data_IF_324282518901
#
_entry.id   IF_324282518901
#
_cell.length_a   1.000
_cell.length_b   1.000
_cell.length_c   1.000
_cell.angle_alpha   90.00
_cell.angle_beta   90.00
_cell.angle_gamma   90.00
#
_symmetry.space_group_name_H-M   'P 1'
#
loop_
_entity.id
_entity.type
_entity.pdbx_description
1 polymer ?
#
# COMPACT_ATOMS: atom_id res chain seq x y z
N UNK A 1 13.25 33.03 -17.12
CA UNK A 1 12.93 31.74 -16.55
C UNK A 1 12.08 32.01 -15.03
N UNK A 2 11.26 31.69 -14.97
CA UNK A 2 10.72 31.21 -13.68
C UNK A 2 11.11 30.53 -12.73
N UNK A 3 12.24 31.01 -11.34
CA UNK A 3 12.65 30.23 -10.84
C UNK A 3 11.63 29.08 -10.12
N UNK A 4 11.78 27.63 -10.18
CA UNK A 4 11.05 26.92 -9.14
C UNK A 4 10.95 27.10 -7.65
N UNK A 5 9.93 27.34 -7.52
CA UNK A 5 9.86 27.43 -5.81
C UNK A 5 9.80 26.30 -5.22
N UNK A 6 10.89 26.00 -4.37
CA UNK A 6 11.21 24.78 -3.23
C UNK A 6 10.19 24.99 -2.53
N UNK A 7 8.79 24.45 -2.87
CA UNK A 7 8.41 23.54 -2.03
C UNK A 7 8.80 22.91 -0.40
N UNK A 8 9.31 23.80 0.71
CA UNK A 8 8.71 23.12 2.02
C UNK A 8 8.17 21.96 2.14
N UNK A 9 9.22 20.98 2.16
CA UNK A 9 8.20 19.58 3.05
C UNK A 9 7.13 19.55 3.94
N UNK A 10 6.36 19.27 3.66
CA UNK A 10 4.69 19.89 4.29
C UNK A 10 5.10 19.04 5.44
N UNK A 11 5.42 19.81 6.56
CA UNK A 11 5.59 18.56 7.90
C UNK A 11 4.38 18.00 8.01
N UNK A 12 4.53 16.39 8.18
CA UNK A 12 3.30 15.66 8.96
C UNK A 12 2.32 16.27 10.08
N UNK A 13 1.15 16.88 9.80
CA UNK A 13 0.29 17.19 10.83
C UNK A 13 0.54 16.03 12.04
N UNK A 14 0.01 15.25 11.70
CA UNK A 14 -0.32 14.24 12.16
C UNK A 14 0.99 13.61 13.75
N UNK A 15 2.03 13.99 13.49
CA UNK A 15 3.20 14.24 14.31
C UNK A 15 3.63 15.91 15.00
N UNK A 16 2.39 16.76 14.92
CA UNK A 16 2.72 17.47 15.64
C UNK A 16 1.55 17.85 16.17
N UNK A 17 1.82 18.59 17.40
CA UNK A 17 0.54 19.33 18.15
C UNK A 17 -0.88 19.56 17.82
N UNK A 18 -1.14 19.83 16.36
CA UNK A 18 -1.82 19.92 15.78
C UNK A 18 -3.16 18.45 15.70
N UNK A 19 -2.21 17.24 15.91
CA UNK A 19 -2.68 15.79 15.56
C UNK A 19 -3.86 15.77 16.76
N UNK A 20 -3.79 16.64 17.53
CA UNK A 20 -4.61 16.26 18.95
C UNK A 20 -6.35 16.84 18.52
N UNK A 21 -6.47 17.65 17.39
CA UNK A 21 -7.36 17.86 16.71
C UNK A 21 -7.98 17.83 15.76
N UNK A 22 -7.24 16.61 14.51
CA UNK A 22 -7.22 15.70 13.38
C UNK A 22 -7.69 14.06 13.59
N UNK A 23 -8.22 13.82 12.76
CA UNK A 23 -8.64 12.38 12.69
C UNK A 23 -7.61 11.59 11.72
N UNK A 24 -6.30 11.45 12.63
CA UNK A 24 -5.02 11.22 11.52
C UNK A 24 -5.63 9.86 10.60
N UNK A 25 -4.79 9.90 9.69
CA UNK A 25 -5.11 8.43 8.84
C UNK A 25 -3.98 7.52 9.27
N UNK A 26 -3.60 5.81 9.42
CA UNK A 26 -3.00 5.42 9.59
C UNK A 26 -3.17 4.19 8.78
N UNK A 27 -2.47 3.67 7.86
CA UNK A 27 -2.27 2.67 7.13
C UNK A 27 -1.30 1.30 8.08
N UNK A 28 -1.71 0.40 7.38
CA UNK A 28 -0.74 -0.77 8.14
C UNK A 28 -0.85 -1.76 7.06
N UNK A 29 -0.12 -2.43 7.51
CA UNK A 29 0.53 -3.64 6.35
C UNK A 29 0.01 -5.24 6.88
N UNK A 30 -1.03 -5.97 6.89
CA UNK A 30 -1.26 -6.61 7.34
C UNK A 30 -0.02 -7.91 6.38
N UNK A 31 0.42 -9.58 7.56
CA UNK A 31 1.40 -10.47 7.24
C UNK A 31 0.78 -10.89 5.96
N UNK A 32 2.12 -11.30 5.24
CA UNK A 32 1.85 -11.83 3.52
C UNK A 32 1.23 -13.25 4.22
N UNK A 33 0.00 -13.68 3.31
CA UNK A 33 -0.80 -14.76 3.32
C UNK A 33 -1.03 -15.70 1.93
N UNK A 34 -1.76 -16.90 2.00
CA UNK A 34 -1.91 -17.13 0.95
C UNK A 34 -0.42 -17.42 0.17
N UNK A 35 0.81 -17.67 0.76
CA UNK A 35 1.99 -17.93 0.21
C UNK A 35 2.01 -19.20 -0.60
N UNK A 36 2.50 -19.22 -1.48
CA UNK A 36 2.67 -20.66 -2.71
C UNK A 36 4.04 -19.70 -3.54
N UNK A 37 4.81 -21.36 -4.25
CA UNK A 37 5.55 -20.79 -5.02
C UNK A 37 5.04 -21.50 -6.40
N UNK A 38 5.74 -20.19 -7.41
CA UNK A 38 4.70 -20.73 -8.79
C UNK A 38 6.33 -20.43 -9.90
N UNK A 39 6.26 -22.08 -10.50
CA UNK A 39 7.50 -22.24 -11.70
C UNK A 39 6.55 -21.24 -12.85
N UNK A 40 7.24 -20.21 -13.17
CA UNK A 40 7.16 -19.75 -14.38
C UNK A 40 7.28 -19.77 -15.63
N UNK A 41 8.54 -20.72 -15.80
CA UNK A 41 9.64 -21.37 -16.36
C UNK A 41 10.61 -20.82 -16.73
N UNK A 42 11.42 -20.82 -17.42
CA UNK A 42 12.64 -20.84 -18.19
C UNK A 42 13.57 -19.95 -16.46
N UNK A 43 13.66 -20.83 -15.63
CA UNK A 43 13.93 -21.04 -14.37
C UNK A 43 13.46 -19.93 -13.31
N UNK A 44 12.57 -19.37 -13.52
CA UNK A 44 11.38 -18.59 -12.78
C UNK A 44 10.80 -19.01 -11.87
N UNK A 45 11.18 -18.57 -10.15
CA UNK A 45 11.00 -19.13 -9.34
C UNK A 45 10.08 -18.17 -8.68
N UNK A 46 8.64 -18.11 -8.55
CA UNK A 46 7.62 -16.34 -8.34
C UNK A 46 7.35 -17.00 -6.34
N UNK A 47 8.23 -16.61 -5.68
CA UNK A 47 6.99 -16.00 -4.26
C UNK A 47 5.79 -15.33 -4.59
N UNK A 48 4.51 -16.35 -4.11
CA UNK A 48 3.38 -15.22 -4.61
C UNK A 48 2.86 -14.94 -3.34
N UNK A 49 2.37 -14.29 -2.83
CA UNK A 49 1.93 -13.70 -1.70
C UNK A 49 0.88 -12.85 -1.68
N UNK A 50 -0.81 -12.88 -1.11
CA UNK A 50 -1.63 -12.01 -0.31
C UNK A 50 -1.15 -10.59 -0.12
N UNK A 51 -1.85 -9.92 0.12
CA UNK A 51 -1.45 -8.33 0.95
C UNK A 51 -2.47 -7.85 1.07
N UNK A 52 -2.47 -6.87 2.07
CA UNK A 52 -3.94 -6.77 3.08
C UNK A 52 -3.35 -4.85 3.24
N UNK A 53 -3.63 -4.14 2.31
CA UNK A 53 -3.29 -2.93 3.22
C UNK A 53 -4.44 -2.61 4.00
N UNK A 54 -4.10 -2.16 5.68
CA UNK A 54 -5.40 -1.85 6.67
C UNK A 54 -5.05 -0.41 7.10
N UNK A 55 -6.43 0.15 6.99
CA UNK A 55 -6.66 1.82 7.48
C UNK A 55 -7.05 1.52 9.01
N UNK A 56 -5.83 1.77 9.60
CA UNK A 56 -6.25 1.67 11.18
C UNK A 56 -6.27 3.34 12.27
N UNK A 57 -6.01 4.33 11.18
CA UNK A 57 -5.84 5.82 11.97
C UNK A 57 -7.42 5.76 12.77
N UNK A 58 -7.43 6.89 13.46
CA UNK A 58 -8.49 7.65 13.73
C UNK A 58 -9.72 8.03 12.54
N UNK A 59 -9.62 8.53 11.45
CA UNK A 59 -9.80 8.84 10.18
C UNK A 59 -9.43 7.95 8.91
N UNK A 60 -10.46 8.36 8.18
CA UNK A 60 -9.92 7.34 6.69
C UNK A 60 -8.46 8.26 5.70
N UNK A 61 -7.81 7.10 5.17
CA UNK A 61 -7.10 7.83 4.04
C UNK A 61 -7.72 8.19 2.69
N UNK A 62 -8.01 9.26 2.85
CA UNK A 62 -8.23 10.01 1.32
C UNK A 62 -7.57 10.79 0.91
N UNK A 63 -7.64 10.25 -0.58
CA UNK A 63 -6.87 11.18 -1.31
C UNK A 63 -7.50 11.61 -2.65
N UNK A 64 -7.21 12.97 -2.79
CA UNK A 64 -7.54 13.37 -4.29
C UNK A 64 -6.57 13.61 -4.73
N UNK A 65 -6.83 13.05 -6.05
CA UNK A 65 -6.22 12.63 -7.54
C UNK A 65 -6.54 14.53 -8.30
N UNK A 66 -5.49 14.98 -9.06
CA UNK A 66 -5.97 15.85 -9.72
C UNK A 66 -4.97 15.80 -11.24
N UNK A 67 -5.54 15.41 -12.42
CA UNK A 67 -4.06 15.12 -13.55
C UNK A 67 -2.92 16.32 -13.45
N UNK A 68 -1.89 15.70 -13.98
CA UNK A 68 -1.04 17.01 -14.02
C UNK A 68 -0.05 16.05 -15.34
N UNK A 69 -0.40 14.73 -15.87
CA UNK A 69 0.05 14.00 -17.02
C UNK A 69 -1.45 12.88 -18.05
N UNK A 70 -0.95 12.64 -18.76
CA UNK A 70 -1.38 11.31 -19.49
C UNK A 70 -2.07 10.32 -18.70
N UNK A 71 -1.10 10.01 -17.86
CA UNK A 71 -1.20 8.55 -17.42
C UNK A 71 -1.00 9.18 -15.33
N UNK A 72 -1.03 9.99 -14.98
CA UNK A 72 -0.59 10.83 -13.98
C UNK A 72 -1.17 11.46 -13.55
N UNK A 73 -1.23 11.23 -12.17
CA UNK A 73 -1.77 12.61 -11.10
C UNK A 73 -1.62 13.00 -9.73
N UNK A 74 -1.10 14.23 -9.07
CA UNK A 74 -0.81 14.92 -8.27
C UNK A 74 -1.86 15.00 -7.07
N UNK A 75 -1.36 13.88 -5.61
CA UNK A 75 -2.32 13.79 -4.55
C UNK A 75 -2.21 14.70 -3.52
N UNK A 76 -3.60 15.38 -3.03
CA UNK A 76 -3.70 15.96 -1.92
C UNK A 76 -4.66 15.12 -1.19
N UNK A 77 -4.05 14.91 0.26
CA UNK A 77 -4.37 14.04 0.80
C UNK A 77 -5.80 15.42 1.48
N UNK A 78 -6.93 14.35 2.12
CA UNK A 78 -7.95 15.36 3.38
C UNK A 78 -7.57 14.62 4.59
N UNK A 79 -7.76 15.14 5.30
CA UNK A 79 -7.45 15.03 7.34
C UNK A 79 -8.68 15.78 7.45
N UNK A 80 -9.42 14.76 8.30
CA UNK A 80 -10.87 15.31 9.15
C UNK A 80 -10.35 15.90 10.13
N UNK A 81 -11.03 16.61 10.87
CA UNK A 81 -10.98 17.33 11.99
C UNK A 81 -11.99 16.68 12.89
N UNK A 82 -11.65 16.69 13.98
CA UNK A 82 -12.42 15.94 14.94
C UNK A 82 -13.39 17.16 15.44
N UNK A 83 -13.79 18.11 15.12
CA UNK A 83 -14.78 19.01 15.32
C UNK A 83 -15.45 19.12 14.50
N UNK A 84 -15.10 18.68 13.25
CA UNK A 84 -15.76 19.08 11.93
C UNK A 84 -14.94 19.67 10.75
N UNK A 85 -15.25 19.14 9.70
CA UNK A 85 -14.36 20.36 8.69
C UNK A 85 -13.13 19.32 8.39
N UNK A 86 -12.60 19.66 7.36
CA UNK A 86 -10.81 19.03 6.81
C UNK A 86 -9.94 20.19 7.00
N UNK A 87 -8.81 19.55 6.80
CA UNK A 87 -7.69 19.98 6.02
C UNK A 87 -7.38 19.72 4.52
N UNK A 88 -7.05 19.94 3.50
CA UNK A 88 -6.51 19.48 2.32
C UNK A 88 -4.97 19.59 2.59
N UNK A 89 -4.01 18.25 2.11
CA UNK A 89 -2.20 18.99 1.86
C UNK A 89 -2.06 18.59 0.79
N UNK A 90 -0.91 19.08 0.02
CA UNK A 90 -0.57 18.30 -1.26
C UNK A 90 0.69 17.17 -0.28
N UNK A 91 0.55 16.10 -1.13
CA UNK A 91 1.83 14.90 -0.58
C UNK A 91 2.67 14.70 -1.79
N UNK A 92 3.86 13.91 -1.38
CA UNK A 92 4.87 13.53 -2.47
C UNK A 92 4.56 12.17 -3.53
N UNK A 93 2.65 11.54 -3.09
CA UNK A 93 2.53 10.76 -3.66
C UNK A 93 1.58 11.05 -4.70
N UNK A 94 1.47 10.11 -5.89
CA UNK A 94 1.18 10.12 -7.20
C UNK A 94 0.03 9.05 -7.48
N UNK A 95 -1.02 9.34 -8.48
CA UNK A 95 -1.99 7.98 -8.72
C UNK A 95 -1.24 8.12 -9.98
N UNK A 96 -1.19 6.77 -10.73
CA UNK A 96 -0.39 6.18 -12.24
C UNK A 96 -1.91 5.11 -12.59
N UNK A 97 -1.83 5.48 -13.70
CA UNK A 97 -3.28 4.94 -14.47
C UNK A 97 -2.48 3.56 -15.16
N UNK A 98 -2.86 2.58 -14.24
CA UNK A 98 -1.99 1.19 -14.55
C UNK A 98 -2.83 -0.10 -14.78
N UNK A 99 -2.41 -0.85 -15.68
CA UNK A 99 -3.33 -1.62 -16.19
C UNK A 99 -2.48 -3.31 -15.91
N UNK A 100 -3.77 -4.04 -14.96
CA UNK A 100 -3.09 -5.17 -14.35
C UNK A 100 -3.84 -6.17 -15.37
N UNK A 101 -4.16 -6.40 -16.61
CA UNK A 101 -4.53 -6.84 -17.37
C UNK A 101 -6.21 -7.09 -17.06
N UNK A 102 -6.44 -7.92 -18.25
CA UNK A 102 -8.41 -7.94 -18.50
C UNK A 102 -9.03 -8.95 -17.37
N UNK A 103 -8.02 -9.93 -16.91
CA UNK A 103 -8.88 -10.82 -16.14
C UNK A 103 -9.14 -10.37 -14.66
N UNK A 104 -8.13 -9.29 -14.87
CA UNK A 104 -8.17 -8.81 -13.06
C UNK A 104 -9.06 -7.13 -13.43
N UNK A 105 -9.78 -7.11 -14.45
CA UNK A 105 -10.37 -5.73 -14.76
C UNK A 105 -9.74 -4.56 -15.54
N UNK A 106 -9.01 -5.04 -16.21
CA UNK A 106 -8.16 -4.33 -16.95
C UNK A 106 -7.33 -2.51 -16.55
N UNK A 107 -7.81 -1.75 -16.99
CA UNK A 107 -6.65 -0.68 -16.28
C UNK A 107 -7.35 0.22 -15.59
N UNK A 108 -7.28 0.67 -14.12
CA UNK A 108 -7.15 1.39 -13.11
C UNK A 108 -6.70 2.62 -12.49
N UNK A 109 -6.98 4.14 -12.22
CA UNK A 109 -6.22 5.07 -11.36
C UNK A 109 -5.52 4.11 -10.35
N UNK A 110 -4.53 4.46 -9.94
CA UNK A 110 -4.36 3.57 -8.50
C UNK A 110 -3.17 4.71 -7.78
N UNK A 111 -2.63 4.33 -6.62
CA UNK A 111 -1.92 4.70 -5.93
C UNK A 111 -0.64 4.47 -6.52
N UNK A 112 0.76 5.27 -6.89
CA UNK A 112 1.84 4.50 -7.20
C UNK A 112 2.92 4.08 -6.19
N UNK A 113 3.54 3.02 -6.03
CA UNK A 113 4.21 2.69 -4.78
C UNK A 113 3.81 2.84 -3.90
N UNK A 114 2.55 2.28 -3.17
CA UNK A 114 2.08 2.23 -2.37
C UNK A 114 2.30 1.43 -1.36
N UNK A 115 2.52 0.34 -1.59
CA UNK A 115 3.44 -0.89 -0.92
C UNK A 115 4.39 -1.68 -1.83
N UNK A 116 5.25 -2.43 -0.86
CA UNK A 116 6.54 -3.43 -1.41
C UNK A 116 6.58 -4.12 -1.12
N UNK A 117 7.09 -5.53 -1.86
CA UNK A 117 7.30 -6.87 -1.57
C UNK A 117 8.40 -6.50 -1.31
N UNK A 118 9.48 -7.03 -0.05
CA UNK A 118 10.50 -7.15 0.11
C UNK A 118 10.37 -8.93 0.29
N UNK A 119 12.16 -9.44 -0.04
CA UNK A 119 12.86 -10.51 0.46
C UNK A 119 14.14 -10.17 0.98
N UNK A 120 14.09 -10.02 2.79
CA UNK A 120 14.88 -9.65 3.35
C UNK A 120 15.91 -11.32 3.92
N UNK A 121 16.76 -11.56 3.89
CA UNK A 121 17.58 -12.44 4.63
C UNK A 121 16.68 -12.63 6.27
N UNK A 122 16.67 -13.50 6.18
CA UNK A 122 16.39 -14.04 7.86
C UNK A 122 17.75 -15.16 8.66
N UNK A 123 18.29 -15.02 9.96
CA UNK A 123 18.96 -16.21 10.61
C UNK A 123 17.97 -17.08 10.91
N UNK A 124 18.48 -18.06 11.77
CA UNK A 124 17.41 -19.17 12.21
C UNK A 124 17.01 -18.84 13.54
N UNK A 125 17.51 -18.05 13.95
CA UNK A 125 16.51 -17.31 15.13
C UNK A 125 15.49 -16.32 15.23
N UNK A 126 15.79 -16.44 13.77
CA UNK A 126 14.03 -15.35 13.20
C UNK A 126 14.53 -13.77 13.23
N UNK A 127 15.85 -13.21 13.30
CA UNK A 127 16.02 -12.15 12.89
C UNK A 127 16.49 -11.89 11.85
N UNK A 128 15.41 -10.18 11.61
CA UNK A 128 15.02 -10.40 10.00
C UNK A 128 16.88 -9.14 9.31
N UNK A 129 16.95 -9.29 8.77
CA UNK A 129 18.22 -8.57 7.81
C UNK A 129 18.14 -7.80 6.78
N UNK A 130 18.79 -7.88 5.94
CA UNK A 130 19.10 -7.26 4.78
C UNK A 130 17.91 -7.25 3.61
N UNK A 131 17.56 -6.26 2.79
CA UNK A 131 16.59 -6.71 1.51
C UNK A 131 17.58 -7.63 0.11
N UNK A 132 16.78 -8.80 0.12
CA UNK A 132 17.67 -9.18 -0.85
C UNK A 132 17.16 -9.22 -2.56
N UNK A 133 16.18 -9.50 -2.79
CA UNK A 133 15.01 -9.13 -3.59
C UNK A 133 13.59 -8.42 -3.57
N UNK A 134 13.03 -7.98 -4.46
CA UNK A 134 11.71 -7.11 -4.11
C UNK A 134 10.77 -7.40 -5.12
N UNK A 135 9.63 -7.12 -5.06
CA UNK A 135 8.62 -7.09 -6.03
C UNK A 135 8.23 -6.51 -6.94
N UNK A 136 7.68 -7.05 -8.14
CA UNK A 136 7.39 -5.62 -9.26
C UNK A 136 5.40 -5.05 -8.74
N UNK A 137 4.64 -5.63 -7.76
CA UNK A 137 3.90 -5.09 -6.87
C UNK A 137 3.76 -3.73 -6.10
N UNK A 138 3.58 -2.39 -7.13
CA UNK A 138 3.75 -1.07 -6.10
C UNK A 138 2.75 -0.55 -6.08
N UNK A 139 1.73 -0.97 -7.30
CA UNK A 139 -0.01 -0.04 -7.57
C UNK A 139 -1.23 -0.85 -6.94
N UNK A 140 -1.54 0.04 -6.14
CA UNK A 140 -2.97 -0.27 -5.27
C UNK A 140 -4.26 0.46 -5.44
N UNK A 141 -5.30 0.70 -5.44
CA UNK A 141 -6.01 0.98 -5.10
C UNK A 141 -6.67 1.93 -4.10
N UNK A 142 -6.67 1.28 -2.88
CA UNK A 142 -7.05 1.83 -1.95
C UNK A 142 -8.24 2.28 -2.09
N UNK A 143 -9.02 1.07 -1.20
CA UNK A 143 -10.47 0.82 -1.49
C UNK A 143 -11.29 0.44 -0.02
N UNK A 144 -12.18 0.27 -0.13
CA UNK A 144 -13.71 -0.52 1.06
C UNK A 144 -13.86 -1.76 0.29
N UNK A 145 -12.70 -2.92 0.54
CA UNK A 145 -13.12 -3.97 0.02
C UNK A 145 -13.54 -4.81 0.96
N UNK A 146 -12.68 -5.24 2.32
CA UNK A 146 -12.80 -6.10 3.30
C UNK A 146 -13.30 -5.09 4.64
N UNK A 147 -14.03 -5.37 5.70
CA UNK A 147 -14.69 -4.95 6.96
C UNK A 147 -13.76 -5.93 8.02
N UNK A 148 -11.99 -5.60 8.43
CA UNK A 148 -11.35 -6.29 8.85
C UNK A 148 -11.63 -5.86 10.02
N UNK A 149 -11.16 -4.81 10.82
CA UNK A 149 -11.59 -4.22 11.63
C UNK A 149 -12.64 -3.23 12.24
N UNK A 150 -13.80 -3.35 11.79
CA UNK A 150 -14.99 -2.03 12.40
C UNK A 150 -14.58 -1.82 13.31
N UNK A 151 -14.90 -0.75 13.67
CA UNK A 151 -15.66 0.42 14.85
C UNK A 151 -16.38 0.97 14.72
N UNK A 152 -16.52 2.35 15.79
CA UNK A 152 -17.59 3.02 15.69
C UNK A 152 -17.53 4.50 14.96
N UNK A 153 -16.25 4.25 13.94
CA UNK A 153 -16.12 5.23 13.21
C UNK A 153 -15.97 5.09 11.29
N UNK A 154 -16.52 3.22 11.74
CA UNK A 154 -15.97 2.37 10.27
C UNK A 154 -17.36 2.89 9.69
N UNK A 155 -17.52 3.48 8.27
CA UNK A 155 -18.71 3.13 8.16
C UNK A 155 -19.29 1.88 7.57
N UNK A 156 -21.04 1.10 7.62
CA UNK A 156 -21.24 0.03 7.37
C UNK A 156 -21.36 0.11 6.30
N UNK A 157 -21.00 0.41 5.44
CA UNK A 157 -21.20 0.03 3.62
C UNK A 157 -20.02 0.72 3.50
N UNK A 158 -19.08 0.68 1.95
CA UNK A 158 -18.08 0.91 1.14
C UNK A 158 -18.55 2.68 1.00
N UNK A 159 -17.50 3.29 1.40
CA UNK A 159 -17.39 5.01 1.52
C UNK A 159 -16.64 4.96 -0.26
N UNK A 160 -15.64 4.07 -0.43
CA UNK A 160 -14.47 3.96 -1.42
C UNK A 160 -14.48 2.52 -2.05
N UNK A 161 -16.10 2.32 -2.90
CA UNK A 161 -15.97 1.21 -3.39
C UNK A 161 -14.58 0.67 -4.37
N UNK A 162 -14.11 1.34 -4.98
CA UNK A 162 -13.39 0.92 -6.03
C UNK A 162 -12.32 1.83 -6.89
N UNK A 163 -11.59 1.87 -7.37
CA UNK A 163 -10.64 3.15 -8.58
C UNK A 163 -11.22 3.24 -9.47
N UNK A 164 -11.40 3.97 -10.58
CA UNK A 164 -12.14 4.32 -11.40
C UNK A 164 -11.20 4.08 -12.79
N UNK A 165 -11.70 4.09 -13.62
CA UNK A 165 -11.62 3.20 -14.93
C UNK A 165 -11.14 4.22 -16.40
N UNK A 166 -11.84 5.48 -15.78
CA UNK A 166 -11.97 6.15 -17.14
C UNK A 166 -10.48 7.33 -16.62
N UNK A 167 -10.01 7.15 -18.30
CA UNK A 167 -9.12 7.31 -18.59
C UNK A 167 -8.50 8.90 -18.77
N UNK A 168 -10.01 9.83 -18.82
CA UNK A 168 -10.00 10.72 -19.01
C UNK A 168 -10.42 11.78 -18.12
N UNK A 169 -10.73 11.23 -16.83
CA UNK A 169 -11.29 11.97 -15.49
C UNK A 169 -9.93 12.70 -15.08
N UNK A 170 -10.78 13.72 -14.81
CA UNK A 170 -9.19 14.54 -14.56
C UNK A 170 -9.13 15.27 -12.93
N UNK A 171 -9.93 14.77 -12.35
CA UNK A 171 -10.37 14.80 -10.69
C UNK A 171 -10.77 13.25 -10.57
N UNK A 172 -10.15 12.90 -9.28
CA UNK A 172 -10.67 11.60 -8.15
C UNK A 172 -10.38 11.55 -7.12
N UNK A 173 -11.27 10.65 -6.44
CA UNK A 173 -11.24 10.33 -4.92
C UNK A 173 -11.15 9.06 -5.11
N UNK A 174 -10.15 8.83 -4.20
CA UNK A 174 -9.77 7.33 -4.11
C UNK A 174 -9.49 7.27 -1.84
N UNK A 175 -9.19 6.17 -1.29
CA UNK A 175 -9.34 5.94 -0.02
C UNK A 175 -9.71 4.12 0.19
N UNK A 176 -9.18 4.67 1.46
CA UNK A 176 -9.87 3.46 2.76
C UNK A 176 -10.33 3.83 3.90
N UNK A 177 -11.77 3.69 4.25
CA UNK A 177 -12.22 3.42 5.57
C UNK A 177 -11.71 3.12 6.71
N UNK A 178 -11.69 4.04 7.75
CA UNK A 178 -11.43 3.16 9.12
C UNK A 178 -11.81 1.76 9.75
N UNK A 179 -10.55 0.76 9.61
CA UNK A 179 -11.28 -0.43 10.03
C UNK A 179 -11.81 -1.83 8.63
N UNK A 180 -11.58 -0.55 7.10
CA UNK A 180 -11.31 -1.64 5.76
C UNK A 180 -10.17 -2.26 6.06
N UNK A 181 -10.22 -3.07 5.34
CA UNK A 181 -8.42 -3.55 4.25
C UNK A 181 -9.15 -2.99 2.47
N UNK A 182 -7.75 -2.93 1.87
CA UNK A 182 -7.67 -3.26 0.39
C UNK A 182 -6.67 -4.66 0.48
N UNK A 183 -7.51 -5.70 0.16
CA UNK A 183 -6.91 -7.01 -0.12
C UNK A 183 -6.56 -7.77 -1.42
N UNK A 184 -5.50 -7.86 -2.07
CA UNK A 184 -4.87 -8.34 -3.44
C UNK A 184 -4.58 -10.25 -2.91
N UNK A 185 -5.45 -10.57 -3.57
CA UNK A 185 -5.01 -12.15 -3.38
C UNK A 185 -3.47 -12.51 -4.21
N UNK A 186 -3.04 -13.62 -4.11
CA UNK A 186 -1.86 -14.03 -4.43
C UNK A 186 -1.35 -14.08 -6.14
N UNK A 187 -2.70 -14.69 -6.92
CA UNK A 187 -2.90 -14.81 -7.83
C UNK A 187 -2.32 -13.43 -8.66
N UNK A 188 -3.13 -12.48 -7.93
CA UNK A 188 -3.08 -10.86 -8.35
C UNK A 188 -2.29 -10.87 -9.45
N UNK A 189 -2.36 -9.52 -10.01
CA UNK A 189 -1.05 -9.29 -11.25
C UNK A 189 -0.08 -8.89 -10.17
N UNK A 190 1.09 -9.41 -10.30
CA UNK A 190 2.73 -9.01 -10.11
C UNK A 190 2.77 -9.20 -8.14
N UNK A 191 1.71 -9.69 -7.75
CA UNK A 191 2.15 -9.90 -6.62
C UNK A 191 2.98 -11.18 -5.98
N UNK A 192 3.95 -10.93 -6.40
CA UNK A 192 5.47 -11.85 -6.21
C UNK A 192 6.59 -11.34 -5.79
N UNK A 193 7.82 -11.95 -5.57
CA UNK A 193 9.18 -11.65 -5.50
C UNK A 193 9.50 -13.38 -6.71
N UNK A 194 10.62 -12.55 -7.03
CA UNK A 194 11.36 -13.99 -7.40
C UNK A 194 12.48 -14.32 -7.00
N UNK A 195 12.33 -15.48 -6.66
CA UNK A 195 13.43 -16.60 -5.61
C UNK A 195 14.09 -17.36 -6.10
N UNK A 196 13.99 -17.33 -7.58
CA UNK A 196 15.48 -18.38 -8.54
C UNK A 196 16.61 -18.42 -7.86
N UNK A 197 16.85 -19.76 -7.69
CA UNK A 197 18.36 -19.99 -6.77
C UNK A 197 18.72 -19.54 -5.47
N UNK A 198 17.39 -18.92 -4.42
CA UNK A 198 17.77 -18.53 -3.65
C UNK A 198 17.46 -19.43 -2.75
N UNK A 199 18.31 -20.04 -1.45
CA UNK A 199 18.27 -21.33 -0.33
C UNK A 199 18.90 -21.12 0.65
N UNK A 200 18.13 -20.94 1.87
CA UNK A 200 17.88 -21.02 3.25
C UNK A 200 16.76 -20.37 3.76
N UNK A 201 17.19 -19.66 4.81
CA UNK A 201 16.03 -18.94 5.69
C UNK A 201 15.84 -17.01 4.74
N UNK A 202 14.51 -17.03 4.91
CA UNK A 202 14.07 -15.60 4.47
C UNK A 202 13.11 -14.86 5.31
N UNK A 203 12.47 -13.76 5.42
CA UNK A 203 11.45 -13.28 5.61
C UNK A 203 10.78 -12.37 4.25
N UNK A 204 9.57 -12.94 3.71
CA UNK A 204 9.16 -12.27 3.49
C UNK A 204 8.61 -10.86 3.72
N UNK A 205 8.64 -9.87 3.57
CA UNK A 205 7.82 -8.45 4.20
C UNK A 205 7.27 -8.15 3.29
N UNK A 206 5.89 -7.14 3.85
CA UNK A 206 5.44 -6.31 3.23
C UNK A 206 5.12 -5.13 3.48
N UNK A 207 5.71 -4.09 2.97
CA UNK A 207 5.40 -2.59 3.82
C UNK A 207 4.81 -1.29 3.02
N UNK A 208 3.76 -0.91 3.79
CA UNK A 208 2.86 -0.44 2.69
C UNK A 208 3.80 1.22 3.17
N UNK A 209 3.52 2.15 2.54
CA UNK A 209 4.16 3.44 2.48
C UNK A 209 5.53 3.97 2.54
N UNK A 210 6.64 2.73 1.93
CA UNK A 210 7.91 2.73 2.29
C UNK A 210 8.52 3.95 2.07
N UNK A 211 8.11 4.92 1.57
CA UNK A 211 8.86 6.51 1.08
C UNK A 211 8.32 7.53 2.41
N UNK A 212 7.14 7.03 2.78
CA UNK A 212 6.49 8.16 3.78
C UNK A 212 5.84 9.35 2.86
N UNK A 213 5.17 9.00 1.28
CA UNK A 213 4.65 9.79 0.69
C UNK A 213 3.32 10.27 1.44
N UNK A 214 2.57 9.72 2.13
CA UNK A 214 1.55 9.96 3.09
C UNK A 214 1.21 10.38 4.24
N UNK A 215 0.23 11.41 4.37
CA UNK A 215 0.51 12.04 6.17
C UNK A 215 -0.01 10.72 7.10
N UNK A 216 0.48 9.63 7.61
CA UNK A 216 -0.15 8.84 8.68
C UNK A 216 0.39 9.66 10.36
N UNK A 217 -0.24 8.58 11.20
CA UNK A 217 -0.40 9.08 12.58
C UNK A 217 1.09 7.92 13.23
N UNK A 218 1.41 7.31 12.40
CA UNK A 218 2.81 6.27 12.70
C UNK A 218 3.15 5.49 11.14
N UNK A 219 4.58 6.14 11.11
CA UNK A 219 5.25 5.55 10.48
C UNK A 219 5.78 3.95 10.73
N UNK A 220 5.88 3.78 11.39
CA UNK A 220 6.63 2.79 12.62
C UNK A 220 5.96 1.22 12.86
N UNK A 221 4.87 1.32 11.98
CA UNK A 221 3.65 0.02 12.03
C UNK A 221 3.88 -0.08 10.18
N UNK A 222 4.08 0.30 9.77
CA UNK A 222 3.47 -0.43 8.11
C UNK A 222 4.36 -0.77 7.49
N UNK A 223 5.10 -2.09 8.46
CA UNK A 223 5.49 -3.31 7.65
C UNK A 223 5.36 -4.39 8.46
N UNK A 224 5.31 -5.47 8.05
CA UNK A 224 4.87 -7.34 8.63
C UNK A 224 5.65 -8.06 8.00
N UNK A 225 5.58 -9.22 8.45
CA UNK A 225 6.07 -10.53 7.51
C UNK A 225 5.70 -11.89 7.52
N UNK A 226 6.76 -13.00 7.05
CA UNK A 226 6.30 -13.86 7.50
C UNK A 226 8.01 -14.70 7.35
N UNK A 227 8.22 -15.55 8.26
CA UNK A 227 9.36 -16.35 7.75
C UNK A 227 9.34 -17.83 7.17
N UNK A 228 9.94 -18.00 6.23
CA UNK A 228 9.80 -19.05 5.43
C UNK A 228 11.12 -19.27 5.03
N UNK A 229 11.55 -20.76 4.17
CA UNK A 229 12.57 -21.52 3.91
C UNK A 229 12.29 -21.03 2.50
N UNK A 230 13.55 -21.21 1.75
CA UNK A 230 13.94 -21.40 0.88
C UNK A 230 14.32 -22.85 -0.10
N UNK A 231 13.92 -23.08 -0.68
CA UNK A 231 13.21 -23.65 -1.98
C UNK A 231 11.66 -23.55 -0.88
N UNK A 232 10.65 -23.12 -1.30
CA UNK A 232 9.37 -23.10 -0.40
C UNK A 232 8.73 -24.11 -0.53
N UNK A 233 8.53 -24.39 0.68
CA UNK A 233 7.52 -26.31 0.53
C UNK A 233 6.25 -26.16 0.93
N UNK A 234 5.90 -24.61 1.40
CA UNK A 234 4.22 -24.30 1.93
C UNK A 234 3.98 -24.23 3.14
N UNK A 235 5.17 -24.29 3.67
CA UNK A 235 5.64 -24.36 5.61
C UNK A 235 6.15 -22.36 5.71
N UNK A 236 5.89 -21.85 6.98
CA UNK A 236 6.12 -20.61 7.09
C UNK A 236 7.01 -21.25 8.67
N UNK A 237 7.95 -20.57 8.27
CA UNK A 237 8.99 -20.61 9.42
C UNK A 237 10.48 -20.85 8.60
N UNK A 238 11.57 -20.60 10.03
CA UNK A 238 12.93 -21.16 9.64
C UNK A 238 12.93 -22.22 10.77
#
# INVERSE_FOLDING_TARGET
MPAAASQAEATNPCTTPQAAHLLCPNLRIGPPSGIYLQDAGRGHQLLRATSDVRSRGRGPMELRGTRDGHRSMRVNQRIYRAGGGQITLRTDASLHFTDVGEYFGGTYWKVHQLARFELRRASSDGKVGAVVRDGPKLNYCLRDLERTRPGARSPSARHYPGCSQDPDQDHIALGTSVGWSDIYPADYDRQWVNVAGLRGCFALTLVVDPKHLLFESNEHDNASHRLLRLPFDGRTGC
#
